data_IF_371920075529
#
_entry.id   IF_371920075529
#
_cell.length_a   1.000
_cell.length_b   1.000
_cell.length_c   1.000
_cell.angle_alpha   90.00
_cell.angle_beta   90.00
_cell.angle_gamma   90.00
#
_symmetry.space_group_name_H-M   'P 1'
#
loop_
_entity.id
_entity.type
_entity.pdbx_description
1 polymer ?
#
# COMPACT_ATOMS: atom_id res chain seq x y z
N UNK A 1 8.54 -16.23 -18.97
CA UNK A 1 7.77 -16.32 -19.76
C UNK A 1 6.71 -17.11 -19.64
N UNK A 2 6.73 -17.89 -18.77
CA UNK A 2 5.51 -19.18 -19.09
C UNK A 2 4.27 -19.04 -18.34
N UNK A 3 4.40 -17.79 -17.13
CA UNK A 3 3.79 -17.70 -16.17
C UNK A 3 2.20 -16.72 -16.33
N UNK A 4 2.79 -16.04 -17.61
CA UNK A 4 2.01 -14.77 -18.56
C UNK A 4 0.83 -15.63 -19.83
N UNK A 5 0.88 -16.82 -19.93
CA UNK A 5 0.00 -17.40 -20.84
C UNK A 5 -0.87 -18.41 -19.72
N UNK A 6 -0.85 -18.90 -19.08
CA UNK A 6 -1.52 -19.19 -17.83
C UNK A 6 -3.34 -18.32 -17.77
N UNK A 7 -2.74 -16.95 -17.39
CA UNK A 7 -3.77 -16.03 -17.18
C UNK A 7 -4.32 -15.29 -18.37
N UNK A 8 -3.77 -15.47 -19.52
CA UNK A 8 -4.59 -14.97 -20.85
C UNK A 8 -5.43 -16.13 -21.04
N UNK A 9 -5.44 -17.68 -21.20
CA UNK A 9 -6.30 -18.45 -21.27
C UNK A 9 -7.21 -18.28 -20.62
N UNK A 10 -7.01 -18.17 -18.79
CA UNK A 10 -8.00 -18.32 -18.13
C UNK A 10 -8.87 -16.88 -18.44
N UNK A 11 -8.17 -15.91 -18.96
CA UNK A 11 -9.48 -14.64 -19.23
C UNK A 11 -10.15 -15.09 -20.35
N UNK A 12 -9.88 -15.73 -21.30
CA UNK A 12 -10.30 -16.59 -22.52
C UNK A 12 -11.14 -17.07 -22.72
N UNK A 13 -11.49 -18.37 -21.51
CA UNK A 13 -12.10 -19.34 -20.84
C UNK A 13 -13.50 -18.54 -20.34
N UNK A 14 -13.27 -17.44 -19.59
CA UNK A 14 -14.61 -16.81 -18.84
C UNK A 14 -14.87 -15.87 -19.79
N UNK A 15 -14.21 -15.26 -20.97
CA UNK A 15 -15.55 -14.51 -21.85
C UNK A 15 -16.17 -15.78 -22.91
N UNK A 16 -15.72 -16.68 -23.02
CA UNK A 16 -16.71 -17.64 -23.83
C UNK A 16 -17.56 -18.49 -23.23
N UNK A 17 -17.72 -18.42 -21.49
CA UNK A 17 -18.59 -19.20 -20.65
C UNK A 17 -19.40 -17.84 -20.99
N UNK A 18 -19.32 -16.50 -20.86
CA UNK A 18 -20.48 -15.21 -21.26
C UNK A 18 -21.03 -15.25 -21.88
N UNK A 19 -20.21 -15.93 -23.50
CA UNK A 19 -20.95 -15.58 -24.82
C UNK A 19 -22.08 -16.90 -25.03
N UNK A 20 -21.81 -18.13 -24.27
CA UNK A 20 -22.46 -19.38 -24.89
C UNK A 20 -23.69 -19.92 -23.86
N UNK A 21 -24.43 -19.07 -23.34
CA UNK A 21 -25.83 -19.23 -22.53
C UNK A 21 -26.96 -19.04 -23.35
N UNK A 22 -26.82 -19.49 -25.01
CA UNK A 22 -28.15 -19.26 -26.16
C UNK A 22 -27.93 -20.93 -26.60
N UNK A 23 -28.27 -21.74 -25.66
CA UNK A 23 -28.70 -23.41 -26.52
C UNK A 23 -29.81 -22.96 -25.64
N UNK A 24 -30.93 -23.10 -26.65
CA UNK A 24 -32.35 -23.40 -26.72
C UNK A 24 -32.49 -24.86 -26.19
N UNK A 25 -33.27 -25.24 -24.93
CA UNK A 25 -33.65 -26.62 -25.12
C UNK A 25 -34.64 -26.84 -25.59
N UNK A 26 -35.20 -27.20 -26.90
CA UNK A 26 -36.24 -27.88 -26.94
C UNK A 26 -37.10 -28.81 -26.25
N UNK A 27 -38.43 -28.17 -25.85
CA UNK A 27 -39.32 -28.91 -24.69
C UNK A 27 -40.29 -28.83 -25.50
N UNK A 28 -41.00 -29.99 -25.62
CA UNK A 28 -42.05 -30.11 -26.09
C UNK A 28 -43.54 -29.73 -25.75
N UNK A 29 -44.52 -29.42 -26.51
CA UNK A 29 -45.98 -28.68 -25.66
C UNK A 29 -46.80 -30.08 -25.21
N UNK A 30 -47.22 -29.77 -23.37
CA UNK A 30 -48.31 -30.91 -22.92
C UNK A 30 -48.81 -29.47 -22.41
N UNK A 31 -50.55 -29.82 -22.80
CA UNK A 31 -51.61 -29.18 -22.25
C UNK A 31 -51.73 -28.58 -21.11
N UNK A 32 -52.17 -27.74 -20.76
CA UNK A 32 -53.13 -27.84 -19.17
C UNK A 32 -53.05 -26.61 -18.94
N UNK A 33 -53.89 -25.91 -18.00
CA UNK A 33 -54.47 -24.73 -18.33
C UNK A 33 -54.01 -23.37 -17.13
N UNK A 34 -54.27 -22.09 -18.27
CA UNK A 34 -54.16 -21.13 -17.41
C UNK A 34 -54.73 -20.85 -16.18
N UNK A 35 -53.60 -20.52 -14.67
CA UNK A 35 -53.92 -19.24 -14.11
C UNK A 35 -53.21 -18.29 -14.25
N UNK A 36 -53.11 -16.93 -14.71
CA UNK A 36 -52.69 -15.47 -14.66
C UNK A 36 -53.18 -14.77 -13.60
N UNK A 37 -51.48 -14.35 -12.72
CA UNK A 37 -51.65 -13.15 -12.08
C UNK A 37 -49.71 -12.93 -12.19
N UNK A 38 -49.63 -12.05 -13.70
CA UNK A 38 -48.36 -11.46 -13.67
C UNK A 38 -48.84 -10.51 -14.83
N UNK A 39 -48.85 -9.02 -14.25
CA UNK A 39 -48.90 -7.81 -14.88
C UNK A 39 -48.04 -7.76 -15.52
N UNK A 40 -47.93 -8.15 -16.90
CA UNK A 40 -47.41 -7.13 -18.50
C UNK A 40 -48.02 -5.74 -18.32
N UNK A 41 -46.98 -5.08 -18.29
CA UNK A 41 -46.91 -3.55 -18.58
C UNK A 41 -47.29 -3.60 -19.95
N UNK A 42 -48.34 -4.20 -20.69
CA UNK A 42 -48.84 -3.83 -21.83
C UNK A 42 -48.83 -1.83 -22.03
N UNK A 43 -47.98 -1.56 -22.84
CA UNK A 43 -48.12 0.03 -23.25
C UNK A 43 -49.84 -0.34 -24.00
N UNK A 44 -51.29 -0.37 -23.14
CA UNK A 44 -52.78 0.39 -24.15
C UNK A 44 -52.57 1.49 -24.75
N UNK A 45 -52.40 1.93 -26.02
CA UNK A 45 -52.63 3.14 -26.54
C UNK A 45 -53.85 2.91 -26.97
N UNK A 46 -55.01 3.15 -25.77
CA UNK A 46 -56.52 3.22 -26.45
C UNK A 46 -57.46 4.42 -25.54
N UNK A 47 -57.55 5.53 -26.38
CA UNK A 47 -58.34 6.57 -26.42
C UNK A 47 -57.70 7.36 -24.97
N UNK A 48 -57.43 8.38 -25.46
CA UNK A 48 -57.26 9.92 -24.96
C UNK A 48 -59.23 10.20 -25.11
N UNK A 49 -59.96 10.39 -24.17
CA UNK A 49 -61.11 11.24 -24.17
C UNK A 49 -60.60 12.92 -24.09
N UNK A 50 -61.10 13.59 -25.17
CA UNK A 50 -60.36 14.69 -25.17
C UNK A 50 -62.06 15.33 -24.25
N UNK A 51 -61.46 16.12 -23.27
CA UNK A 51 -62.32 16.58 -22.25
C UNK A 51 -62.54 16.37 -21.27
N UNK A 52 -61.66 16.05 -20.71
CA UNK A 52 -61.42 15.82 -18.91
C UNK A 52 -60.77 17.46 -18.17
N UNK A 53 -60.87 18.69 -18.75
CA UNK A 53 -60.61 19.73 -17.87
C UNK A 53 -61.00 20.30 -17.16
N UNK A 54 -62.86 19.69 -17.33
CA UNK A 54 -64.04 20.64 -16.98
C UNK A 54 -64.75 19.62 -16.01
N UNK A 55 -64.02 18.70 -15.88
CA UNK A 55 -64.84 17.48 -14.04
C UNK A 55 -64.18 18.02 -13.09
N UNK A 56 -65.67 18.15 -12.67
CA UNK A 56 -65.19 19.12 -10.98
C UNK A 56 -64.58 18.09 -9.67
N UNK A 57 -64.78 16.49 -10.13
CA UNK A 57 -64.03 15.27 -9.51
C UNK A 57 -62.97 15.25 -10.15
N UNK A 58 -62.15 15.38 -10.95
CA UNK A 58 -60.94 15.52 -11.56
C UNK A 58 -59.77 16.29 -11.17
N UNK A 59 -60.82 17.63 -10.99
CA UNK A 59 -59.80 18.80 -10.80
C UNK A 59 -59.85 18.64 -9.11
N UNK A 60 -60.53 18.36 -8.34
CA UNK A 60 -60.17 18.15 -7.05
C UNK A 60 -59.15 17.09 -6.68
N UNK A 61 -59.00 16.34 -7.39
CA UNK A 61 -57.91 14.88 -7.54
C UNK A 61 -56.77 15.91 -8.03
N UNK A 62 -56.63 16.52 -9.07
CA UNK A 62 -55.66 17.48 -9.52
C UNK A 62 -54.92 18.97 -8.59
N UNK A 63 -56.19 19.01 -7.50
CA UNK A 63 -55.43 20.30 -7.09
C UNK A 63 -54.65 19.50 -5.17
N UNK A 64 -55.57 18.24 -5.05
CA UNK A 64 -54.80 17.45 -3.97
C UNK A 64 -53.13 17.10 -4.08
N UNK A 65 -53.47 16.65 -5.79
CA UNK A 65 -52.13 16.05 -6.17
C UNK A 65 -50.91 17.06 -6.16
N UNK A 66 -51.24 18.40 -6.34
CA UNK A 66 -50.37 19.74 -6.85
C UNK A 66 -50.26 19.88 -4.98
N UNK A 67 -51.27 19.78 -4.32
CA UNK A 67 -50.80 20.35 -3.07
C UNK A 67 -49.81 19.26 -2.33
N UNK A 68 -49.52 18.12 -2.45
CA UNK A 68 -48.94 16.86 -2.08
C UNK A 68 -47.68 16.71 -2.77
N UNK A 69 -47.75 17.74 -4.22
CA UNK A 69 -46.47 17.43 -4.59
C UNK A 69 -45.82 18.79 -4.44
N UNK A 70 -46.32 19.64 -3.89
CA UNK A 70 -45.60 21.14 -3.96
C UNK A 70 -44.83 20.87 -1.98
N UNK A 71 -45.90 20.35 -1.40
CA UNK A 71 -45.09 20.15 0.01
C UNK A 71 -43.63 18.89 -0.19
N UNK A 72 -44.01 18.20 -0.92
CA UNK A 72 -42.74 17.36 -1.17
C UNK A 72 -41.48 17.66 -1.87
N UNK A 73 -42.22 18.41 -2.55
CA UNK A 73 -40.79 20.01 -3.28
C UNK A 73 -40.06 20.82 -2.22
N UNK A 74 -41.19 21.24 -1.58
CA UNK A 74 -40.68 22.25 -0.65
C UNK A 74 -39.68 21.51 0.57
N UNK A 75 -40.32 20.24 0.99
CA UNK A 75 -39.25 19.40 2.01
C UNK A 75 -38.09 18.90 0.86
N UNK A 76 -38.31 18.58 -0.22
CA UNK A 76 -36.83 18.25 -0.52
C UNK A 76 -35.77 19.28 -0.48
N UNK A 77 -36.03 20.45 -1.17
CA UNK A 77 -35.66 21.78 -1.01
C UNK A 77 -34.94 22.09 0.16
N UNK A 78 -35.30 21.57 1.32
CA UNK A 78 -35.32 21.89 2.85
C UNK A 78 -34.14 20.94 2.79
N UNK A 79 -34.08 19.73 2.65
CA UNK A 79 -33.11 18.53 2.87
C UNK A 79 -31.92 18.49 2.04
N UNK A 80 -32.17 19.29 0.32
CA UNK A 80 -30.83 19.69 -0.54
C UNK A 80 -30.14 20.49 0.46
N UNK A 81 -30.57 21.87 0.72
CA UNK A 81 -30.12 22.85 1.47
C UNK A 81 -29.51 22.89 2.86
N UNK A 82 -29.86 21.34 3.78
CA UNK A 82 -29.16 21.21 4.61
C UNK A 82 -28.01 20.30 4.48
N UNK A 83 -27.97 19.21 3.15
CA UNK A 83 -27.28 18.25 2.92
C UNK A 83 -26.06 18.83 2.32
N UNK A 84 -26.05 19.75 1.58
CA UNK A 84 -25.29 21.00 0.78
C UNK A 84 -24.12 21.81 2.10
N UNK A 85 -25.17 22.53 3.02
CA UNK A 85 -24.44 23.54 4.24
C UNK A 85 -23.35 21.94 5.17
N UNK A 86 -24.06 20.93 5.15
CA UNK A 86 -22.91 19.77 6.01
C UNK A 86 -21.74 19.33 4.71
N UNK A 87 -21.65 19.23 3.29
CA UNK A 87 -21.18 19.31 2.63
C UNK A 87 -19.86 20.04 2.91
N UNK A 88 -20.18 21.72 2.74
CA UNK A 88 -19.50 22.46 2.70
C UNK A 88 -19.06 22.67 3.71
N UNK A 89 -19.08 22.68 4.98
CA UNK A 89 -18.76 22.77 6.76
C UNK A 89 -17.44 21.33 6.77
N UNK A 90 -17.90 20.35 5.95
CA UNK A 90 -17.00 19.03 5.90
C UNK A 90 -15.43 19.66 5.25
N UNK A 91 -15.84 19.89 3.89
CA UNK A 91 -14.94 20.28 3.00
C UNK A 91 -13.99 21.63 3.59
N UNK A 92 -14.88 22.59 4.16
CA UNK A 92 -14.03 23.69 5.19
C UNK A 92 -12.75 22.78 6.04
N UNK A 93 -13.51 22.47 6.67
CA UNK A 93 -12.52 21.18 7.40
C UNK A 93 -11.77 20.55 7.21
N UNK A 94 -11.50 19.85 6.10
CA UNK A 94 -11.17 18.84 5.36
C UNK A 94 -9.52 20.24 4.99
N UNK A 95 -9.95 21.00 3.79
CA UNK A 95 -9.39 22.50 3.70
C UNK A 95 -8.47 22.91 4.80
N UNK A 96 -8.70 22.84 6.15
CA UNK A 96 -8.32 23.69 7.14
C UNK A 96 -7.60 22.57 7.21
N UNK A 97 -7.45 21.37 7.71
CA UNK A 97 -6.11 20.39 8.07
C UNK A 97 -5.40 20.44 6.97
N UNK A 98 -5.74 20.26 5.71
CA UNK A 98 -4.56 20.43 4.51
C UNK A 98 -3.66 21.38 4.72
N UNK A 99 -3.99 22.49 4.93
CA UNK A 99 -3.42 24.07 5.08
C UNK A 99 -2.53 23.70 6.73
N UNK A 100 -3.17 23.13 7.84
CA UNK A 100 -2.15 23.05 8.96
C UNK A 100 -1.16 21.73 8.69
N UNK A 101 -1.25 21.09 7.68
CA UNK A 101 -0.13 20.28 7.51
C UNK A 101 0.59 20.69 6.29
N UNK A 102 0.35 21.02 5.64
CA UNK A 102 1.51 21.84 5.17
C UNK A 102 2.44 22.62 5.45
N UNK A 103 1.74 23.64 6.33
CA UNK A 103 2.62 24.69 6.88
C UNK A 103 3.54 23.54 8.32
N UNK A 104 2.96 22.53 8.98
CA UNK A 104 3.97 21.79 9.17
C UNK A 104 4.92 21.10 8.66
N UNK A 105 4.96 20.76 7.39
CA UNK A 105 5.56 19.99 6.46
C UNK A 105 6.46 21.14 6.02
N UNK A 106 6.21 22.31 6.31
CA UNK A 106 6.94 23.85 5.50
C UNK A 106 8.19 23.72 6.49
N UNK A 107 7.64 24.35 7.61
CA UNK A 107 8.19 24.11 9.04
C UNK A 107 9.24 23.63 9.35
N UNK A 108 9.13 21.96 9.24
CA UNK A 108 9.90 20.64 9.32
C UNK A 108 10.97 20.49 7.81
N UNK A 109 10.77 21.15 6.83
CA UNK A 109 11.73 21.41 5.54
C UNK A 109 12.60 22.39 5.80
N UNK A 110 12.10 23.66 6.59
CA UNK A 110 13.36 24.59 6.80
C UNK A 110 13.90 24.37 7.61
N UNK A 111 13.42 23.71 9.11
CA UNK A 111 14.83 22.77 9.57
C UNK A 111 15.40 22.19 9.41
N UNK A 112 14.75 21.12 8.51
CA UNK A 112 15.80 20.33 7.68
C UNK A 112 16.98 20.92 7.04
N UNK A 113 16.77 21.66 6.13
CA UNK A 113 17.43 22.44 4.92
C UNK A 113 18.67 23.45 6.38
N UNK A 114 17.99 23.83 7.44
CA UNK A 114 18.86 24.12 8.04
C UNK A 114 20.04 23.80 8.95
N UNK A 115 19.58 22.68 9.16
CA UNK A 115 20.37 21.40 9.69
C UNK A 115 21.47 20.59 8.58
N UNK A 116 21.45 20.92 7.37
CA UNK A 116 21.72 20.63 6.46
C UNK A 116 23.10 21.61 5.77
N UNK A 117 22.81 22.74 6.20
CA UNK A 117 23.81 23.87 5.64
C UNK A 117 24.77 23.71 6.95
N UNK A 118 24.58 23.52 8.12
CA UNK A 118 25.88 22.88 9.16
C UNK A 118 26.65 21.57 8.40
N UNK A 119 26.25 21.03 7.65
CA UNK A 119 27.07 20.01 7.39
C UNK A 119 27.65 20.54 6.25
N UNK A 120 27.31 20.94 5.34
CA UNK A 120 28.05 20.77 3.63
C UNK A 120 28.76 22.88 3.78
N UNK A 121 29.65 22.95 4.40
CA UNK A 121 30.67 24.39 4.43
C UNK A 121 31.87 23.97 3.58
N UNK A 122 32.20 22.78 3.36
CA UNK A 122 33.90 22.94 2.83
C UNK A 122 33.32 21.56 1.78
N UNK A 123 33.12 22.18 0.49
CA UNK A 123 33.38 22.07 -0.94
C UNK A 123 32.47 22.22 -1.95
N UNK A 124 32.47 23.40 -2.79
CA UNK A 124 31.98 24.14 -3.74
C UNK A 124 32.81 24.30 -4.89
N UNK A 125 33.74 23.55 -5.94
CA UNK A 125 33.93 25.02 -6.68
C UNK A 125 32.73 25.42 -7.83
N UNK A 126 32.31 26.56 -7.67
CA UNK A 126 31.52 26.88 -8.87
C UNK A 126 31.95 26.46 -10.55
N UNK A 127 30.94 26.02 -11.27
CA UNK A 127 31.21 26.05 -12.58
C UNK A 127 30.23 26.66 -13.24
N UNK A 128 30.37 27.60 -14.05
CA UNK A 128 29.36 28.61 -14.65
C UNK A 128 29.45 27.91 -15.92
N UNK A 129 27.60 27.65 -16.79
CA UNK A 129 27.58 27.11 -18.06
C UNK A 129 26.69 27.75 -18.29
N UNK A 130 26.67 28.91 -18.62
CA UNK A 130 26.17 29.91 -20.04
C UNK A 130 24.80 29.31 -20.97
N UNK A 131 23.92 29.79 -20.55
CA UNK A 131 22.88 30.13 -21.65
C UNK A 131 22.62 29.14 -23.01
N UNK A 132 23.05 28.29 -23.08
CA UNK A 132 22.92 27.18 -24.12
C UNK A 132 22.01 25.83 -24.38
N UNK A 133 21.41 25.65 -23.26
CA UNK A 133 20.40 24.20 -22.82
C UNK A 133 19.35 24.63 -23.16
N UNK A 134 19.00 26.16 -23.39
CA UNK A 134 17.26 25.92 -23.50
C UNK A 134 16.88 25.40 -24.74
N UNK A 135 18.00 26.05 -25.86
CA UNK A 135 17.90 26.14 -27.36
C UNK A 135 17.47 24.74 -27.51
N UNK A 136 17.86 23.70 -26.87
CA UNK A 136 18.35 21.99 -27.00
C UNK A 136 17.28 21.37 -26.85
N UNK A 137 16.55 21.96 -25.23
CA UNK A 137 15.20 20.80 -24.73
C UNK A 137 14.17 21.37 -25.05
N UNK A 138 14.05 22.44 -25.99
CA UNK A 138 12.52 22.69 -26.61
C UNK A 138 12.66 21.43 -28.26
N UNK A 139 13.96 21.61 -28.92
CA UNK A 139 13.70 20.46 -29.39
C UNK A 139 13.47 19.00 -29.14
N UNK A 140 14.35 18.48 -28.23
CA UNK A 140 14.21 17.60 -27.30
C UNK A 140 12.56 16.73 -27.24
N UNK A 141 11.93 17.91 -26.55
CA UNK A 141 10.46 17.79 -25.88
C UNK A 141 9.60 18.05 -27.12
N UNK A 142 9.77 18.23 -28.08
CA UNK A 142 8.66 17.89 -29.66
C UNK A 142 8.82 16.60 -29.84
N UNK A 143 10.54 15.92 -29.58
CA UNK A 143 10.61 14.49 -30.18
C UNK A 143 9.72 13.37 -29.32
N UNK A 144 9.71 13.85 -28.28
CA UNK A 144 8.84 12.92 -26.72
C UNK A 144 7.29 13.25 -26.79
N UNK A 145 6.35 14.35 -27.74
CA UNK A 145 5.24 14.56 -28.12
C UNK A 145 4.54 13.49 -28.84
N UNK A 146 5.64 12.48 -29.13
CA UNK A 146 5.47 11.25 -30.44
C UNK A 146 4.34 10.00 -29.63
N UNK A 147 4.96 9.86 -27.96
CA UNK A 147 4.38 9.04 -27.90
C UNK A 147 2.81 9.23 -27.35
N UNK A 148 1.80 9.95 -27.20
CA UNK A 148 0.72 10.76 -26.68
C UNK A 148 -0.03 10.00 -27.80
N UNK A 149 0.04 8.63 -27.70
CA UNK A 149 -1.27 7.66 -28.08
C UNK A 149 -1.29 6.04 -27.86
N UNK A 150 -1.28 6.91 -26.50
CA UNK A 150 -1.52 5.40 -25.69
C UNK A 150 -0.97 5.13 -24.23
N UNK A 151 -1.71 5.38 -23.08
CA UNK A 151 -1.04 4.81 -21.72
C UNK A 151 -0.58 4.80 -20.76
N UNK A 152 -0.97 5.76 -19.95
CA UNK A 152 -0.12 5.68 -18.47
C UNK A 152 0.78 6.80 -17.72
N UNK A 153 0.08 7.70 -17.72
CA UNK A 153 1.38 8.95 -17.29
C UNK A 153 2.55 8.83 -16.39
N UNK A 154 3.69 9.45 -16.55
CA UNK A 154 4.81 9.38 -16.00
C UNK A 154 4.92 10.17 -14.35
N UNK A 155 4.06 10.39 -14.11
CA UNK A 155 3.58 10.71 -12.92
C UNK A 155 4.07 9.67 -11.67
N UNK A 156 3.00 8.95 -11.67
CA UNK A 156 2.82 7.49 -11.00
C UNK A 156 4.37 6.84 -10.51
N UNK A 157 5.16 6.42 -11.61
CA UNK A 157 6.67 5.98 -11.14
C UNK A 157 7.65 6.82 -10.89
N UNK A 158 7.63 8.13 -10.34
CA UNK A 158 8.99 8.99 -9.24
C UNK A 158 8.25 8.91 -8.48
N UNK A 159 7.12 8.72 -8.07
CA UNK A 159 6.40 9.54 -6.69
C UNK A 159 6.62 8.00 -5.70
N UNK A 160 6.01 7.23 -6.36
CA UNK A 160 5.97 5.31 -5.57
C UNK A 160 7.47 4.86 -5.73
N UNK A 161 8.44 4.88 -6.74
CA UNK A 161 10.00 4.85 -6.32
C UNK A 161 10.96 5.21 -5.31
N UNK A 162 10.48 6.78 -5.24
CA UNK A 162 11.59 7.20 -4.30
C UNK A 162 10.73 6.67 -2.66
N UNK A 163 9.80 7.14 -2.60
CA UNK A 163 9.08 6.31 -1.35
C UNK A 163 9.38 4.52 -0.99
N UNK A 164 9.39 3.91 -2.23
CA UNK A 164 9.60 2.53 -2.19
C UNK A 164 10.97 2.53 -1.87
N UNK A 165 11.84 3.19 -2.81
CA UNK A 165 13.53 3.37 -2.26
C UNK A 165 14.01 4.29 -0.61
N UNK A 166 13.71 4.33 -0.18
CA UNK A 166 13.53 5.11 1.14
C UNK A 166 13.38 4.31 2.21
N UNK A 167 11.91 3.62 1.65
CA UNK A 167 11.93 2.41 2.60
C UNK A 167 12.21 1.51 2.49
N UNK A 168 12.48 1.04 1.60
CA UNK A 168 13.39 -0.25 1.36
C UNK A 168 15.35 -0.07 2.34
N UNK A 169 15.79 0.87 2.15
CA UNK A 169 16.45 1.06 2.55
C UNK A 169 16.51 1.39 4.23
N UNK A 170 15.33 1.83 5.25
CA UNK A 170 14.94 1.98 5.91
C UNK A 170 14.48 0.55 7.19
N UNK A 171 13.78 -0.30 6.42
CA UNK A 171 13.83 -1.70 6.57
C UNK A 171 14.92 -2.12 6.73
N UNK A 172 16.10 -1.94 5.96
CA UNK A 172 17.18 -2.64 5.79
C UNK A 172 18.54 -2.34 7.18
N UNK A 173 18.43 -0.95 6.93
CA UNK A 173 18.92 -0.52 8.56
C UNK A 173 18.71 -0.65 9.55
N UNK A 174 17.50 -1.08 9.57
CA UNK A 174 16.52 -1.27 10.75
C UNK A 174 16.70 -3.18 11.02
N UNK A 175 16.92 -3.73 10.35
CA UNK A 175 16.92 -5.42 10.05
C UNK A 175 18.46 -5.55 10.49
N UNK A 176 19.62 -4.27 10.02
CA UNK A 176 21.17 -4.96 10.98
C UNK A 176 21.17 -4.42 11.78
N UNK A 177 20.31 -3.23 12.48
CA UNK A 177 20.39 -2.46 13.94
C UNK A 177 19.94 -4.04 15.07
N UNK A 178 18.95 -4.39 14.45
CA UNK A 178 18.22 -5.46 15.54
C UNK A 178 19.14 -6.73 15.64
N UNK A 179 19.73 -6.71 14.45
CA UNK A 179 20.66 -8.20 14.51
C UNK A 179 21.78 -8.25 14.86
N UNK A 180 22.41 -6.57 14.90
CA UNK A 180 23.74 -6.38 15.70
C UNK A 180 23.38 -6.72 17.32
N UNK A 181 22.19 -5.92 17.77
CA UNK A 181 21.67 -5.75 18.98
C UNK A 181 21.20 -7.50 19.25
N UNK A 182 20.86 -8.41 18.65
CA UNK A 182 20.63 -9.46 19.51
C UNK A 182 21.77 -10.51 19.14
N UNK A 183 22.91 -10.11 18.15
CA UNK A 183 24.05 -10.60 18.38
C UNK A 183 24.97 -10.28 19.64
N UNK A 184 25.19 -9.05 20.15
CA UNK A 184 25.72 -8.27 20.79
C UNK A 184 25.42 -9.11 22.49
N UNK A 185 23.71 -8.99 22.39
CA UNK A 185 22.91 -9.45 23.79
C UNK A 185 23.27 -10.96 23.67
N UNK A 186 23.41 -11.38 23.04
CA UNK A 186 23.95 -13.23 23.17
C UNK A 186 25.52 -13.16 23.05
N UNK A 187 25.79 -12.79 22.95
CA UNK A 187 27.56 -12.64 23.19
C UNK A 187 27.76 -12.49 24.60
N UNK A 188 26.74 -11.33 25.22
CA UNK A 188 26.92 -11.06 26.34
C UNK A 188 26.55 -11.65 27.55
N UNK A 189 25.41 -12.59 27.27
CA UNK A 189 24.69 -13.57 28.30
C UNK A 189 25.44 -14.95 27.96
N UNK A 190 25.75 -15.67 26.94
CA UNK A 190 26.54 -16.52 26.82
C UNK A 190 27.80 -16.38 27.78
N UNK A 191 28.70 -15.53 27.59
CA UNK A 191 30.17 -14.81 28.46
C UNK A 191 29.11 -14.91 29.55
N UNK A 192 28.32 -14.71 30.34
CA UNK A 192 27.67 -14.63 31.54
C UNK A 192 27.82 -15.81 31.90
N UNK A 193 27.18 -17.16 31.40
CA UNK A 193 26.63 -18.48 31.77
C UNK A 193 28.17 -19.22 31.11
N UNK A 194 28.93 -18.95 31.03
CA UNK A 194 30.41 -19.45 31.44
C UNK A 194 30.51 -20.10 32.32
N UNK A 195 31.06 -21.36 32.36
CA UNK A 195 31.44 -22.15 33.43
C UNK A 195 32.52 -21.39 34.32
N UNK A 196 31.88 -21.10 35.50
CA UNK A 196 32.64 -20.48 36.71
C UNK A 196 33.04 -18.79 36.21
N UNK A 197 32.81 -18.30 34.87
CA UNK A 197 33.52 -16.59 35.06
C UNK A 197 32.58 -15.44 35.78
N UNK A 198 31.17 -15.96 35.63
CA UNK A 198 30.26 -15.40 37.07
C UNK A 198 30.55 -14.94 38.35
N UNK A 199 31.40 -16.17 38.78
CA UNK A 199 32.03 -15.41 40.10
C UNK A 199 33.60 -14.86 40.18
N UNK A 200 34.08 -15.14 39.07
CA UNK A 200 34.99 -14.53 38.75
C UNK A 200 35.15 -12.54 38.73
N UNK A 201 34.29 -12.54 37.87
CA UNK A 201 34.10 -11.45 36.99
C UNK A 201 32.89 -10.60 37.23
N UNK A 202 32.64 -9.53 37.39
CA UNK A 202 31.04 -8.44 37.44
C UNK A 202 30.68 -8.53 36.07
N UNK A 203 29.68 -8.59 35.82
CA UNK A 203 28.40 -8.94 34.86
C UNK A 203 28.85 -7.52 33.93
N UNK A 204 29.21 -6.42 35.08
CA UNK A 204 29.52 -5.01 34.02
C UNK A 204 31.42 -4.94 33.22
N UNK A 205 31.31 -5.77 33.43
CA UNK A 205 33.36 -6.17 32.85
C UNK A 205 32.44 -7.20 31.41
N UNK A 206 32.25 -7.98 31.66
CA UNK A 206 31.67 -8.68 30.27
C UNK A 206 30.75 -7.83 29.22
N UNK A 207 29.94 -6.80 29.64
CA UNK A 207 28.79 -5.80 29.21
C UNK A 207 29.93 -5.08 28.56
N UNK A 208 31.00 -4.27 28.94
CA UNK A 208 31.62 -3.23 28.31
C UNK A 208 32.60 -4.02 26.98
N UNK A 209 33.19 -5.33 27.15
CA UNK A 209 34.00 -5.77 26.20
C UNK A 209 33.14 -6.09 24.88
N UNK A 210 32.16 -6.80 25.00
CA UNK A 210 31.08 -7.26 23.64
C UNK A 210 30.49 -6.03 23.26
N UNK A 211 30.45 -5.25 22.07
CA UNK A 211 29.70 -4.28 21.42
C UNK A 211 29.29 -4.93 20.09
N UNK A 212 28.81 -3.85 19.28
CA UNK A 212 28.24 -3.95 17.68
C UNK A 212 29.77 -4.30 16.97
N UNK A 213 30.76 -3.89 17.44
CA UNK A 213 31.67 -4.31 16.21
C UNK A 213 32.43 -5.33 16.28
N UNK A 214 32.96 -5.71 17.50
CA UNK A 214 33.44 -7.43 17.73
C UNK A 214 32.59 -8.43 18.19
N UNK A 215 31.18 -8.33 18.18
CA UNK A 215 30.44 -9.40 18.72
C UNK A 215 30.37 -10.35 17.98
N UNK A 216 30.79 -10.35 16.53
CA UNK A 216 32.09 -11.55 15.73
C UNK A 216 32.85 -11.97 15.52
N UNK A 217 33.95 -11.30 15.90
CA UNK A 217 35.52 -11.63 16.14
C UNK A 217 35.26 -12.85 17.34
N UNK A 218 35.90 -13.58 16.83
CA UNK A 218 36.23 -15.11 17.81
C UNK A 218 37.39 -14.37 18.86
N UNK A 219 38.46 -13.60 17.87
CA UNK A 219 39.46 -13.12 19.00
C UNK A 219 39.35 -12.77 20.20
N UNK A 220 38.23 -11.78 20.20
CA UNK A 220 37.98 -11.15 21.15
C UNK A 220 37.26 -12.07 22.28
N UNK A 221 36.50 -13.43 22.45
CA UNK A 221 36.06 -14.02 23.02
C UNK A 221 37.18 -15.13 23.83
N UNK A 222 38.38 -15.05 22.40
CA UNK A 222 39.38 -16.37 22.87
C UNK A 222 40.55 -15.04 24.07
N UNK A 223 41.28 -14.23 23.73
CA UNK A 223 41.68 -13.27 24.17
C UNK A 223 41.55 -12.70 25.84
N UNK A 224 39.74 -12.43 25.95
CA UNK A 224 38.91 -12.43 27.00
C UNK A 224 39.05 -13.45 28.07
N UNK A 225 39.28 -14.70 27.52
CA UNK A 225 38.81 -16.10 28.67
C UNK A 225 40.28 -16.44 29.21
N UNK A 226 41.51 -15.79 28.09
CA UNK A 226 43.03 -16.17 28.07
C UNK A 226 43.27 -14.53 29.65
N UNK A 227 43.20 -13.47 29.00
CA UNK A 227 43.49 -12.61 30.05
C UNK A 227 43.01 -12.72 31.27
N UNK A 228 41.66 -13.69 31.51
CA UNK A 228 40.44 -13.80 32.80
C UNK A 228 41.05 -14.82 33.17
N UNK A 229 41.98 -15.92 32.78
CA UNK A 229 43.17 -16.58 33.14
C UNK A 229 44.30 -16.60 33.72
N UNK A 230 45.20 -15.74 32.95
CA UNK A 230 46.25 -15.00 33.03
C UNK A 230 46.39 -14.27 34.48
N UNK A 231 45.33 -13.38 34.67
CA UNK A 231 45.12 -12.78 35.59
C UNK A 231 44.23 -12.75 36.94
N UNK A 232 43.68 -13.97 36.74
CA UNK A 232 42.41 -14.29 38.01
C UNK A 232 42.92 -15.38 38.38
N UNK A 233 43.73 -16.54 37.72
CA UNK A 233 43.85 -18.37 37.91
C UNK A 233 45.52 -18.33 38.39
N UNK A 234 46.48 -16.65 38.68
CA UNK A 234 47.72 -17.14 39.33
C UNK A 234 47.79 -18.41 40.32
N UNK A 235 46.85 -17.65 41.28
CA UNK A 235 47.19 -18.26 42.53
C UNK A 235 46.95 -19.69 42.73
N UNK A 236 47.66 -21.02 43.64
CA UNK A 236 47.34 -22.50 43.86
C UNK A 236 45.88 -22.40 44.12
N UNK A 237 45.64 -21.38 45.52
CA UNK A 237 44.10 -21.18 45.82
C UNK A 237 43.25 -20.56 45.03
N UNK A 238 43.46 -20.45 44.29
CA UNK A 238 42.68 -19.39 43.14
C UNK A 238 42.46 -21.11 42.26
N UNK A 239 43.11 -21.50 41.86
CA UNK A 239 43.03 -22.81 40.97
C UNK A 239 42.30 -23.99 41.56
N UNK A 240 42.16 -24.02 42.56
CA UNK A 240 41.66 -25.12 43.98
C UNK A 240 39.81 -24.62 44.52
N UNK A 241 39.88 -23.10 44.03
CA UNK A 241 38.74 -22.52 44.99
C UNK A 241 37.80 -22.00 43.44
N UNK A 242 38.28 -21.31 42.89
CA UNK A 242 37.51 -21.25 41.44
C UNK A 242 36.81 -21.59 40.25
N UNK A 243 35.69 -22.02 40.09
CA UNK A 243 35.49 -22.93 39.23
C UNK A 243 35.70 -22.97 37.76
N UNK A 244 36.13 -21.51 37.39
CA UNK A 244 36.29 -21.22 36.12
C UNK A 244 37.73 -21.37 36.01
N UNK A 245 39.27 -21.64 37.34
CA UNK A 245 40.06 -21.82 37.07
C UNK A 245 40.63 -23.23 37.56
N UNK A 246 40.00 -23.81 38.37
CA UNK A 246 39.99 -25.35 38.12
C UNK A 246 39.32 -26.09 36.87
N UNK A 247 38.78 -25.71 35.78
CA UNK A 247 38.30 -25.87 34.90
C UNK A 247 39.07 -25.85 33.74
N UNK A 248 40.44 -24.76 33.44
CA UNK A 248 40.71 -24.65 32.95
C UNK A 248 42.53 -25.05 33.14
N UNK A 249 42.52 -25.82 34.71
CA UNK A 249 43.97 -26.69 34.68
C UNK A 249 43.03 -27.78 34.41
N UNK A 250 42.26 -28.26 34.19
CA UNK A 250 42.11 -30.08 33.78
C UNK A 250 41.40 -29.94 32.73
N UNK A 251 41.28 -29.08 31.53
CA UNK A 251 40.53 -28.68 30.33
C UNK A 251 41.88 -28.01 29.59
N UNK A 252 42.71 -27.19 29.88
CA UNK A 252 43.69 -26.81 29.29
C UNK A 252 43.39 -25.15 28.66
N UNK A 253 43.81 -24.34 28.96
CA UNK A 253 43.52 -23.02 28.45
C UNK A 253 43.35 -22.74 26.86
N UNK A 254 43.73 -23.67 26.76
CA UNK A 254 43.62 -23.51 24.82
C UNK A 254 42.05 -23.58 24.23
N UNK A 255 41.70 -25.07 24.90
CA UNK A 255 40.01 -25.65 24.55
C UNK A 255 39.32 -24.62 25.07
N UNK A 256 39.63 -24.28 26.33
CA UNK A 256 38.57 -23.17 26.80
C UNK A 256 38.29 -21.98 26.10
N UNK A 257 39.45 -21.36 25.66
CA UNK A 257 39.38 -20.15 25.15
C UNK A 257 38.98 -20.31 23.38
N UNK A 258 39.02 -21.42 22.85
CA UNK A 258 38.43 -22.29 21.49
C UNK A 258 36.63 -22.05 21.88
N UNK A 259 36.08 -22.86 22.78
CA UNK A 259 35.57 -22.85 23.12
C UNK A 259 34.37 -21.39 23.67
N UNK A 260 35.16 -20.66 24.16
CA UNK A 260 34.45 -19.05 24.05
C UNK A 260 34.54 -18.63 22.68
N UNK A 261 35.43 -18.76 22.18
CA UNK A 261 35.42 -18.27 20.28
C UNK A 261 34.38 -18.62 19.67
N UNK A 262 33.49 -20.10 20.23
CA UNK A 262 32.27 -20.52 19.51
C UNK A 262 31.38 -20.12 19.74
N UNK A 263 31.03 -19.09 21.26
CA UNK A 263 30.11 -17.95 21.39
C UNK A 263 29.64 -16.91 20.26
N UNK A 264 31.18 -16.23 19.27
CA UNK A 264 30.98 -15.44 18.58
C UNK A 264 30.08 -16.03 17.14
N UNK A 265 30.35 -17.24 16.87
CA UNK A 265 29.96 -18.28 15.58
C UNK A 265 28.33 -17.82 16.11
N UNK A 266 27.71 -18.22 17.04
CA UNK A 266 26.25 -18.39 17.45
C UNK A 266 25.69 -16.81 17.38
N UNK A 267 26.22 -16.22 17.90
CA UNK A 267 26.52 -14.75 18.06
C UNK A 267 26.02 -14.41 16.66
N UNK A 268 26.91 -14.39 15.39
CA UNK A 268 26.65 -13.92 14.19
C UNK A 268 25.47 -14.89 13.78
N UNK A 269 25.21 -15.92 13.98
CA UNK A 269 23.92 -17.03 13.57
C UNK A 269 22.55 -17.06 14.35
N UNK A 270 22.79 -15.80 15.83
CA UNK A 270 21.61 -15.20 16.43
C UNK A 270 21.22 -13.35 15.34
N UNK A 271 22.10 -13.02 15.14
CA UNK A 271 22.12 -11.64 14.73
C UNK A 271 21.22 -11.65 13.08
N UNK A 272 21.80 -13.23 12.19
CA UNK A 272 21.63 -12.99 11.14
C UNK A 272 19.49 -13.73 11.21
N UNK A 273 19.56 -14.22 12.13
CA UNK A 273 18.05 -15.00 12.42
C UNK A 273 17.03 -13.94 12.81
N UNK A 274 17.75 -12.73 13.84
CA UNK A 274 17.18 -11.69 13.95
C UNK A 274 17.20 -10.56 13.08
N UNK A 275 18.08 -10.22 12.12
CA UNK A 275 17.36 -9.32 10.93
C UNK A 275 16.82 -10.39 9.51
N UNK A 276 16.71 -11.68 9.28
CA UNK A 276 15.56 -12.27 8.43
C UNK A 276 14.06 -11.96 9.41
N UNK A 277 14.13 -12.60 10.70
CA UNK A 277 12.98 -11.85 11.13
C UNK A 277 12.03 -10.46 10.67
N UNK A 278 13.03 -9.33 11.10
CA UNK A 278 12.72 -8.30 11.15
C UNK A 278 12.57 -8.00 9.46
N UNK A 279 12.90 -8.50 8.15
CA UNK A 279 12.99 -8.80 6.86
C UNK A 279 11.42 -9.28 6.24
N UNK A 280 11.21 -10.80 7.03
CA UNK A 280 9.78 -11.43 6.93
C UNK A 280 8.60 -10.56 7.27
N UNK A 281 8.55 -9.82 8.41
CA UNK A 281 7.78 -8.56 8.93
C UNK A 281 7.64 -7.81 7.83
N UNK A 282 8.47 -7.25 7.45
CA UNK A 282 8.81 -6.61 6.50
C UNK A 282 7.78 -6.67 5.03
N UNK A 283 8.59 -7.58 4.65
CA UNK A 283 7.67 -8.58 3.70
C UNK A 283 6.34 -8.67 3.96
N UNK A 284 5.64 -9.24 4.96
CA UNK A 284 4.04 -9.79 5.06
C UNK A 284 3.22 -8.26 4.81
N UNK A 285 3.98 -7.21 5.90
CA UNK A 285 3.05 -5.74 5.10
C UNK A 285 3.61 -5.26 4.30
N UNK A 286 4.39 -5.54 2.89
CA UNK A 286 4.49 -5.09 1.46
C UNK A 286 3.70 -6.15 1.38
N UNK A 287 3.34 -7.01 0.95
CA UNK A 287 2.47 -7.93 0.39
C UNK A 287 0.77 -7.89 0.68
N UNK A 288 0.38 -7.27 1.93
CA UNK A 288 -0.65 -6.98 2.05
C UNK A 288 -0.95 -5.42 1.82
N UNK A 289 -0.42 -4.90 1.62
CA UNK A 289 -0.24 -3.14 1.12
C UNK A 289 -0.43 -3.74 -0.70
N UNK A 290 0.32 -4.33 -1.25
CA UNK A 290 0.21 -4.50 -2.36
C UNK A 290 -1.32 -5.68 -2.97
N UNK A 291 -1.34 -5.98 -2.04
CA UNK A 291 -2.95 -7.13 -2.17
C UNK A 291 -4.17 -5.92 -2.29
N UNK A 292 -4.17 -4.85 -1.22
CA UNK A 292 -4.89 -4.01 -0.87
C UNK A 292 -4.81 -3.09 -2.48
N UNK A 293 -3.80 -2.50 -2.79
CA UNK A 293 -3.75 -1.66 -4.04
C UNK A 293 -3.84 -2.41 -5.14
N UNK A 294 -3.89 -3.44 -5.51
CA UNK A 294 -4.20 -4.14 -6.80
C UNK A 294 -5.93 -5.08 -6.56
N UNK A 295 -6.20 -4.63 -5.21
CA UNK A 295 -7.79 -4.90 -5.35
C UNK A 295 -8.95 -3.52 -5.81
N UNK A 296 -7.97 -1.94 -5.25
CA UNK A 296 -8.35 -0.97 -5.28
C UNK A 296 -8.03 -0.69 -6.67
N UNK A 297 -7.23 -0.81 -7.37
CA UNK A 297 -7.05 -0.60 -9.14
C UNK A 297 -8.39 -1.38 -9.80
N UNK A 298 -8.25 -2.89 -9.23
CA UNK A 298 -9.39 -3.41 -9.97
C UNK A 298 -10.90 -3.14 -9.55
N UNK A 299 -10.95 -2.60 -8.50
CA UNK A 299 -12.48 -1.83 -8.01
C UNK A 299 -12.97 -0.43 -9.39
N UNK A 300 -11.68 0.26 -9.12
CA UNK A 300 -11.34 1.25 -10.28
C UNK A 300 -11.86 0.92 -11.58
N UNK A 301 -11.01 0.42 -12.37
CA UNK A 301 -11.30 -0.71 -13.30
C UNK A 301 -13.00 -0.93 -13.91
N UNK A 302 -13.66 -1.93 -12.60
CA UNK A 302 -14.83 -2.14 -12.96
C UNK A 302 -16.00 -0.85 -12.81
N UNK A 303 -15.95 0.07 -12.07
CA UNK A 303 -16.49 1.33 -12.41
C UNK A 303 -16.25 1.92 -13.26
N UNK A 304 -14.95 2.15 -14.20
CA UNK A 304 -14.95 2.95 -15.34
C UNK A 304 -15.78 1.98 -16.81
N UNK A 305 -15.55 0.70 -16.32
CA UNK A 305 -16.42 -0.19 -17.58
C UNK A 305 -17.78 -0.21 -17.14
N UNK A 306 -18.34 0.10 -16.14
CA UNK A 306 -19.92 0.10 -16.08
C UNK A 306 -20.23 1.32 -16.33
N UNK A 307 -19.41 2.57 -16.06
CA UNK A 307 -19.70 3.80 -16.59
C UNK A 307 -19.68 3.94 -18.54
N UNK A 308 -18.97 3.05 -19.03
CA UNK A 308 -18.79 3.51 -20.08
C UNK A 308 -19.76 2.47 -21.04
N UNK A 309 -20.05 1.48 -20.28
CA UNK A 309 -21.32 0.40 -20.84
C UNK A 309 -22.67 1.46 -20.72
N UNK A 310 -23.52 2.16 -19.49
CA UNK A 310 -23.65 3.11 -19.77
C UNK A 310 -24.16 4.06 -20.88
N UNK A 311 -22.72 4.77 -20.91
CA UNK A 311 -22.63 5.78 -21.62
C UNK A 311 -22.59 5.53 -23.28
N UNK A 312 -22.45 4.39 -23.30
CA UNK A 312 -22.62 3.58 -25.02
C UNK A 312 -24.44 3.29 -25.16
N UNK A 313 -25.17 2.74 -24.30
CA UNK A 313 -26.11 2.62 -24.18
C UNK A 313 -27.23 4.00 -24.42
N UNK A 314 -26.84 5.01 -23.65
CA UNK A 314 -27.35 6.42 -23.69
C UNK A 314 -26.64 6.85 -24.81
N UNK A 315 -25.57 6.65 -25.27
CA UNK A 315 -25.21 7.16 -26.12
C UNK A 315 -26.50 6.93 -28.26
N UNK A 316 -26.71 5.23 -27.77
CA UNK A 316 -27.27 4.57 -28.67
C UNK A 316 -28.56 5.38 -28.69
N UNK A 317 -28.98 5.36 -27.93
CA UNK A 317 -30.58 5.94 -27.47
C UNK A 317 -30.36 7.46 -28.50
N UNK A 318 -29.56 8.15 -27.58
CA UNK A 318 -29.82 9.41 -28.83
C UNK A 318 -29.98 9.39 -30.28
N UNK A 319 -28.98 8.68 -30.45
CA UNK A 319 -28.52 8.65 -32.10
C UNK A 319 -30.07 8.02 -32.83
N UNK A 320 -30.79 6.84 -32.00
CA UNK A 320 -31.63 6.29 -32.49
C UNK A 320 -32.97 7.43 -32.14
N UNK A 321 -32.84 8.07 -31.29
CA UNK A 321 -33.68 9.24 -31.12
C UNK A 321 -33.90 10.53 -32.37
N UNK A 322 -32.33 10.99 -32.69
CA UNK A 322 -32.17 11.82 -33.70
C UNK A 322 -32.75 11.20 -35.05
N UNK A 323 -32.68 9.97 -35.39
CA UNK A 323 -33.14 9.55 -36.44
C UNK A 323 -34.66 9.27 -36.47
N UNK A 324 -35.16 9.02 -35.73
CA UNK A 324 -36.62 9.11 -35.64
C UNK A 324 -36.78 10.73 -36.72
N UNK A 325 -36.51 11.42 -35.40
CA UNK A 325 -37.08 12.86 -35.27
C UNK A 325 -37.29 13.15 -36.97
N UNK A 326 -35.55 12.96 -37.80
CA UNK A 326 -35.29 13.25 -38.84
C UNK A 326 -36.27 12.44 -39.93
N UNK A 327 -37.24 11.74 -39.67
CA UNK A 327 -37.80 10.75 -40.77
C UNK A 327 -39.31 11.51 -40.71
N UNK A 328 -39.28 12.14 -39.59
CA UNK A 328 -41.01 13.04 -39.30
C UNK A 328 -40.85 14.50 -39.51
N UNK A 329 -39.82 14.75 -39.51
CA UNK A 329 -39.56 15.98 -40.31
C UNK A 329 -39.79 15.77 -42.05
N UNK A 330 -39.20 15.13 -42.82
CA UNK A 330 -39.41 14.43 -43.64
C UNK A 330 -40.62 14.12 -44.43
N UNK A 331 -41.69 13.33 -43.33
CA UNK A 331 -43.06 13.53 -43.75
C UNK A 331 -43.86 14.48 -43.69
N UNK A 332 -43.57 15.46 -43.10
CA UNK A 332 -44.12 16.77 -42.55
C UNK A 332 -44.21 17.68 -43.71
N UNK A 333 -43.08 17.73 -44.32
CA UNK A 333 -42.54 18.65 -45.85
C UNK A 333 -43.00 18.05 -47.56
N UNK A 334 -43.15 16.84 -47.27
CA UNK A 334 -44.41 16.31 -48.74
C UNK A 334 -45.81 16.45 -48.43
#
# INVERSE_FOLDING_TARGET
>A
MKINCINILLISVSLNILVNTHKKTSITPRHTPKIQTTRLLCECELYSPANYDNDPEMNEVIENFNKQTQQRLHEYDQRMKTIRQKCIEQCDQEIQKIILKDKLEKELMDKFATLQTDIQNDAIPTCICEKSIADKVEKGCLRCGGLLGGGIAPGWSLVSGLGYAVWTNYVTQTALQKGIEAGVKYGIQELKDFPGLSRLIKFSEIKNLINHTNYAEKTTYFSFVEKVNTTKCVDEVAKCKEIFCNLVSHRGESELSQRASGIAENAVVTAELAKEGVLKEGASVTSSLTTAIIASVIAIVVIVLIMVIIYLILRYRRKKKMKKKLQYIKLLEE
#
